data_IF_444241533670
#
_entry.id   IF_444241533670
#
_cell.length_a   1.000
_cell.length_b   1.000
_cell.length_c   1.000
_cell.angle_alpha   90.00
_cell.angle_beta   90.00
_cell.angle_gamma   90.00
#
_symmetry.space_group_name_H-M   'P 1'
#
loop_
_entity.id
_entity.type
_entity.pdbx_description
1 polymer ?
#
# COMPACT_ATOMS: atom_id res chain seq x y z
N UNK A 1 2.95 18.46 9.74
CA UNK A 1 2.99 17.64 10.64
C UNK A 1 1.51 17.17 11.63
N UNK A 2 1.47 17.92 11.87
CA UNK A 2 -0.65 17.67 13.04
C UNK A 2 -1.23 16.80 11.53
N UNK A 3 -1.59 17.40 10.71
CA UNK A 3 -2.46 17.25 9.87
C UNK A 3 -2.20 15.39 9.28
N UNK A 4 -0.69 15.02 9.54
CA UNK A 4 -0.43 13.87 9.28
C UNK A 4 -0.54 12.33 10.59
N UNK A 5 -0.35 12.67 11.48
CA UNK A 5 -0.72 12.12 12.65
C UNK A 5 -2.35 12.26 12.65
N UNK A 6 -3.04 12.93 12.03
CA UNK A 6 -4.68 13.01 12.36
C UNK A 6 -4.97 11.66 10.91
N UNK A 7 -4.16 12.08 9.65
CA UNK A 7 -4.49 11.23 8.71
C UNK A 7 -4.22 9.60 9.58
N UNK A 8 -3.11 9.47 9.82
CA UNK A 8 -2.60 8.31 10.78
C UNK A 8 -3.82 7.65 11.02
N UNK A 9 -3.91 8.82 12.05
CA UNK A 9 -5.58 8.06 13.23
C UNK A 9 -6.59 7.55 12.21
N UNK A 10 -6.69 8.32 11.23
CA UNK A 10 -8.04 8.32 10.36
C UNK A 10 -7.56 6.79 9.85
N UNK A 11 -6.93 6.30 9.02
CA UNK A 11 -6.21 5.82 8.47
C UNK A 11 -6.32 4.09 9.60
N UNK A 12 -5.93 4.19 10.98
CA UNK A 12 -6.02 3.22 11.82
C UNK A 12 -7.40 3.15 12.10
N UNK A 13 -7.73 3.55 12.31
CA UNK A 13 -9.62 3.78 12.79
C UNK A 13 -10.73 2.92 11.73
N UNK A 14 -10.48 3.18 10.12
CA UNK A 14 -10.65 3.11 9.11
C UNK A 14 -11.51 1.43 8.87
N UNK A 15 -10.69 0.02 9.34
CA UNK A 15 -11.04 -0.81 9.18
C UNK A 15 -12.43 -0.97 10.78
N UNK A 16 -12.43 -0.46 11.24
CA UNK A 16 -13.26 -1.08 12.68
C UNK A 16 -14.19 0.46 12.93
N UNK A 17 -14.05 1.50 12.87
CA UNK A 17 -14.49 2.87 13.34
C UNK A 17 -14.78 3.85 12.09
N UNK A 18 -15.68 3.65 10.82
CA UNK A 18 -15.76 4.89 9.80
C UNK A 18 -16.13 6.00 9.85
N UNK A 19 -16.73 5.84 10.74
CA UNK A 19 -17.64 7.33 10.70
C UNK A 19 -16.37 8.30 11.75
N UNK A 20 -15.49 7.88 12.57
CA UNK A 20 -14.40 8.18 13.39
C UNK A 20 -13.22 8.61 11.86
N UNK A 21 -13.01 7.53 11.26
CA UNK A 21 -11.93 7.46 10.27
C UNK A 21 -12.41 8.59 9.50
N UNK A 22 -13.97 9.16 9.22
CA UNK A 22 -14.17 9.78 7.91
C UNK A 22 -14.12 11.44 8.19
N UNK A 23 -14.35 11.43 10.39
CA UNK A 23 -14.40 13.12 10.21
C UNK A 23 -12.49 13.10 10.49
N UNK A 24 -11.87 12.14 11.12
CA UNK A 24 -10.54 12.57 10.81
C UNK A 24 -10.19 12.68 9.74
N UNK A 25 -10.52 11.84 8.79
CA UNK A 25 -9.83 11.97 7.45
C UNK A 25 -10.18 13.93 7.24
N UNK A 26 -11.99 14.56 7.22
CA UNK A 26 -12.11 15.52 7.32
C UNK A 26 -11.23 17.11 7.73
N UNK A 27 -11.22 16.33 8.92
CA UNK A 27 -10.24 17.22 9.54
C UNK A 27 -8.98 17.63 9.52
N UNK A 28 -8.19 16.24 9.37
CA UNK A 28 -6.59 16.38 8.27
C UNK A 28 -6.74 17.06 7.17
N UNK A 29 -7.69 16.88 6.15
CA UNK A 29 -7.88 17.80 5.08
C UNK A 29 -8.05 19.22 5.36
N UNK A 30 -8.88 19.74 6.19
CA UNK A 30 -8.85 21.21 6.76
C UNK A 30 -7.56 21.48 7.26
N UNK A 31 -7.06 20.82 7.95
CA UNK A 31 -5.87 21.33 8.34
C UNK A 31 -4.53 21.65 7.19
N UNK A 32 -4.80 20.60 6.27
CA UNK A 32 -4.02 20.40 5.60
C UNK A 32 -3.96 21.48 4.53
N UNK A 33 -4.91 21.83 3.89
CA UNK A 33 -5.67 23.08 3.11
C UNK A 33 -4.53 24.58 3.76
N UNK A 34 -5.45 24.66 5.17
CA UNK A 34 -4.68 25.67 5.46
C UNK A 34 -3.57 25.87 6.10
N UNK A 35 -2.42 24.77 5.86
CA UNK A 35 -1.09 24.76 5.94
C UNK A 35 -0.71 24.52 5.23
N UNK A 36 -1.13 24.63 3.53
CA UNK A 36 -0.72 24.69 2.09
C UNK A 36 -0.09 23.09 1.64
N UNK A 37 -0.71 21.95 2.43
CA UNK A 37 -0.33 20.76 1.63
C UNK A 37 -1.18 20.53 0.68
N UNK A 38 -2.15 20.62 1.46
CA UNK A 38 -3.39 20.66 -0.41
C UNK A 38 -3.94 21.97 -0.65
N UNK A 39 -3.94 22.06 -2.04
CA UNK A 39 -4.51 23.52 -2.84
C UNK A 39 -6.01 22.51 -3.27
N UNK A 40 -6.58 23.55 -4.25
CA UNK A 40 -7.53 23.44 -4.48
C UNK A 40 -8.09 22.48 -5.91
N UNK A 41 -7.38 22.40 -6.00
CA UNK A 41 -6.84 21.53 -7.21
C UNK A 41 -7.33 20.11 -6.59
N UNK A 42 -6.68 19.73 -5.26
CA UNK A 42 -7.39 18.21 -4.86
C UNK A 42 -8.45 18.20 -3.78
N UNK A 43 -9.07 19.49 -3.66
CA UNK A 43 -10.58 19.37 -3.29
C UNK A 43 -11.30 18.87 -4.56
N UNK A 44 -10.89 19.58 -5.40
CA UNK A 44 -11.92 19.40 -7.03
C UNK A 44 -11.49 17.57 -7.21
N UNK A 45 -10.73 16.90 -6.57
CA UNK A 45 -10.46 15.35 -6.93
C UNK A 45 -11.14 15.08 -5.63
N UNK A 46 -11.33 15.15 -5.02
CA UNK A 46 -11.92 14.68 -3.58
C UNK A 46 -13.49 15.09 -3.77
N UNK A 47 -14.08 15.82 -4.43
CA UNK A 47 -15.35 16.71 -4.24
C UNK A 47 -15.73 15.71 -5.69
N UNK A 48 -15.11 14.92 -6.63
CA UNK A 48 -15.41 14.49 -8.02
C UNK A 48 -15.13 13.00 -7.41
N UNK A 49 -14.40 12.29 -6.37
CA UNK A 49 -14.22 11.14 -5.70
C UNK A 49 -15.76 10.79 -5.35
N UNK A 50 -16.15 11.62 -4.23
CA UNK A 50 -17.07 11.66 -3.62
C UNK A 50 -18.42 11.16 -4.49
N UNK A 51 -18.53 12.08 -5.53
CA UNK A 51 -19.84 12.12 -6.16
C UNK A 51 -19.94 10.93 -6.83
N UNK A 52 -18.79 10.61 -7.61
CA UNK A 52 -18.84 9.48 -8.15
C UNK A 52 -19.28 8.16 -7.33
N UNK A 53 -18.73 7.89 -6.09
CA UNK A 53 -18.78 7.05 -4.94
C UNK A 53 -20.15 7.03 -4.84
N UNK A 54 -21.00 8.51 -4.37
CA UNK A 54 -21.88 7.99 -4.08
C UNK A 54 -23.25 7.84 -5.04
N UNK A 55 -22.71 8.32 -6.71
CA UNK A 55 -23.41 7.45 -7.64
C UNK A 55 -23.25 6.50 -8.11
N UNK A 56 -22.29 5.92 -7.96
CA UNK A 56 -22.30 4.22 -7.85
C UNK A 56 -22.61 3.61 -6.79
N UNK A 57 -22.85 4.26 -5.19
CA UNK A 57 -23.88 3.76 -4.21
C UNK A 57 -25.11 3.39 -4.58
N UNK A 58 -25.77 4.80 -4.86
CA UNK A 58 -26.76 5.51 -5.11
C UNK A 58 -27.72 4.63 -6.12
N UNK A 59 -27.26 3.69 -7.33
CA UNK A 59 -27.14 2.97 -8.51
C UNK A 59 -26.65 1.78 -8.87
N UNK A 60 -26.75 1.68 -7.76
CA UNK A 60 -25.32 0.08 -7.43
C UNK A 60 -26.45 -1.11 -7.81
N UNK A 61 -28.15 -1.21 -8.79
CA UNK A 61 -28.78 -2.06 -9.54
C UNK A 61 -28.58 -1.75 -10.70
N UNK A 62 -27.92 -0.66 -11.13
CA UNK A 62 -27.62 -0.31 -12.87
C UNK A 62 -26.29 -0.73 -13.10
N UNK A 63 -26.19 -1.84 -13.93
CA UNK A 63 -24.90 -2.54 -13.98
C UNK A 63 -23.75 -1.76 -14.48
N UNK A 64 -24.32 -0.92 -15.70
CA UNK A 64 -23.53 0.39 -16.23
C UNK A 64 -22.71 1.27 -15.17
N UNK A 65 -23.39 2.05 -14.42
CA UNK A 65 -23.51 3.40 -13.50
C UNK A 65 -22.02 2.51 -12.31
N UNK A 66 -22.77 1.10 -12.00
CA UNK A 66 -21.77 0.56 -11.14
C UNK A 66 -20.61 0.29 -11.47
N UNK A 67 -20.51 -0.38 -12.85
CA UNK A 67 -19.09 -0.86 -13.30
C UNK A 67 -18.26 0.70 -13.64
N UNK A 68 -18.91 1.56 -14.23
CA UNK A 68 -18.35 2.77 -14.71
C UNK A 68 -17.57 3.55 -13.86
N UNK A 69 -18.49 3.68 -12.47
CA UNK A 69 -18.08 5.10 -11.74
C UNK A 69 -16.78 3.55 -10.05
N UNK A 70 -16.93 2.40 -10.31
CA UNK A 70 -16.05 1.77 -10.32
C UNK A 70 -14.57 1.66 -10.66
N UNK A 71 -14.64 1.61 -12.06
CA UNK A 71 -13.72 1.67 -12.68
C UNK A 71 -12.75 3.27 -13.06
N UNK A 72 -13.77 3.97 -12.78
CA UNK A 72 -13.08 5.66 -12.35
C UNK A 72 -12.64 5.66 -11.13
N UNK A 73 -12.89 5.68 -9.78
CA UNK A 73 -12.66 5.00 -8.56
C UNK A 73 -11.28 4.54 -8.81
N UNK A 74 -11.45 3.43 -9.31
CA UNK A 74 -10.06 2.81 -9.37
C UNK A 74 -8.91 3.54 -9.72
N UNK A 75 -8.80 3.76 -11.38
CA UNK A 75 -8.17 5.01 -11.90
C UNK A 75 -7.60 6.06 -11.24
N UNK A 76 -8.86 6.82 -10.40
CA UNK A 76 -8.36 7.45 -9.22
C UNK A 76 -7.32 7.20 -8.18
N UNK A 77 -7.95 5.89 -7.78
CA UNK A 77 -7.01 5.11 -6.51
C UNK A 77 -5.38 4.70 -7.59
N UNK A 78 -5.30 4.00 -8.42
CA UNK A 78 -4.25 4.46 -9.17
C UNK A 78 -3.30 5.62 -9.51
N UNK A 79 -3.78 6.60 -9.85
CA UNK A 79 -3.07 7.94 -10.06
C UNK A 79 -3.18 8.74 -8.48
N UNK A 80 -3.81 8.26 -7.71
CA UNK A 80 -3.27 8.63 -6.29
C UNK A 80 -2.12 7.85 -5.83
N UNK A 81 -2.15 6.88 -6.26
CA UNK A 81 -0.85 5.91 -5.87
C UNK A 81 0.46 5.98 -6.09
N UNK A 82 0.34 6.70 -7.31
CA UNK A 82 1.45 7.14 -8.34
C UNK A 82 1.45 8.63 -8.76
N UNK A 83 1.29 9.72 -7.69
CA UNK A 83 1.17 10.54 -7.45
C UNK A 83 1.09 11.51 -8.80
N UNK A 84 0.07 11.17 -9.51
CA UNK A 84 -0.67 11.65 -10.83
C UNK A 84 -1.15 13.07 -10.77
N UNK A 85 -1.97 13.51 -9.91
CA UNK A 85 -2.58 14.69 -9.59
C UNK A 85 -2.01 15.75 -8.85
N UNK A 86 -2.67 16.98 -9.73
CA UNK A 86 -1.93 18.27 -8.96
C UNK A 86 -2.43 18.27 -7.46
N UNK A 87 -1.91 19.28 -6.65
CA UNK A 87 -2.63 20.01 -5.48
C UNK A 87 -1.79 19.01 -4.03
N UNK A 88 -0.99 17.98 -4.51
CA UNK A 88 -0.82 17.36 -3.40
C UNK A 88 1.13 18.10 -2.92
N UNK A 89 1.35 18.87 -1.79
CA UNK A 89 2.51 18.86 -1.44
C UNK A 89 2.99 18.38 -0.05
N UNK A 90 3.12 16.77 -0.87
CA UNK A 90 4.24 16.08 0.50
C UNK A 90 4.87 16.50 0.95
N UNK A 91 4.98 15.59 2.79
CA UNK A 91 5.82 15.98 3.16
C UNK A 91 7.22 15.41 2.88
N UNK A 92 8.21 15.69 2.41
CA UNK A 92 9.66 15.01 2.45
C UNK A 92 9.97 15.27 3.87
N UNK A 93 10.20 14.11 4.42
CA UNK A 93 10.46 13.86 6.27
C UNK A 93 12.22 13.55 5.95
N UNK A 94 12.82 12.79 4.83
CA UNK A 94 13.85 12.49 4.79
C UNK A 94 14.25 12.64 3.89
N UNK A 95 15.67 13.39 3.14
CA UNK A 95 16.09 14.19 1.88
C UNK A 95 17.48 13.33 1.58
N UNK A 96 17.00 12.41 0.46
CA UNK A 96 18.43 11.61 0.22
C UNK A 96 19.73 11.38 1.25
N UNK A 97 19.11 11.10 2.19
CA UNK A 97 19.74 10.62 3.75
C UNK A 97 20.63 8.97 3.26
N UNK A 98 22.08 8.56 3.43
CA UNK A 98 22.28 7.61 3.58
C UNK A 98 22.37 7.19 4.47
N UNK A 99 21.67 5.68 4.46
CA UNK A 99 21.43 4.54 5.62
C UNK A 99 23.01 3.79 5.80
N UNK A 100 23.61 3.51 5.33
CA UNK A 100 24.84 2.83 5.10
C UNK A 100 25.74 2.80 4.61
N UNK A 101 27.08 2.05 4.64
CA UNK A 101 28.23 2.48 3.57
C UNK A 101 28.13 2.06 2.18
N UNK A 102 27.31 0.88 2.20
CA UNK A 102 26.80 0.29 0.31
C UNK A 102 25.49 0.47 0.29
N UNK A 103 24.84 1.53 1.33
CA UNK A 103 22.78 1.88 0.83
C UNK A 103 23.20 3.28 -0.33
N UNK A 104 22.01 3.65 -1.42
CA UNK A 104 22.11 4.46 -1.82
C UNK A 104 21.06 5.22 -0.95
N UNK A 105 21.20 6.27 -1.41
CA UNK A 105 20.51 7.66 -0.94
C UNK A 105 19.15 7.46 -0.53
N UNK A 106 18.52 7.74 0.33
CA UNK A 106 16.71 7.51 0.55
C UNK A 106 16.35 8.53 0.80
N UNK A 107 15.32 8.91 -0.17
CA UNK A 107 14.35 9.46 0.55
C UNK A 107 13.09 9.03 0.88
N UNK A 108 12.45 9.93 1.93
CA UNK A 108 11.07 9.64 2.18
C UNK A 108 10.52 10.35 2.40
N UNK A 109 8.80 9.88 1.65
CA UNK A 109 7.85 11.48 1.79
C UNK A 109 6.41 10.39 2.69
N UNK A 110 5.94 11.26 3.57
CA UNK A 110 4.35 11.10 4.00
C UNK A 110 3.72 11.97 2.93
N UNK A 111 3.04 10.77 2.09
CA UNK A 111 2.10 11.18 0.98
C UNK A 111 0.65 11.02 1.68
N UNK A 112 0.33 12.77 1.12
CA UNK A 112 -1.35 12.42 1.62
C UNK A 112 -2.30 11.64 0.45
N UNK A 113 -2.10 11.95 -1.21
CA UNK A 113 -2.51 11.46 -1.77
C UNK A 113 -2.69 9.79 -1.85
N UNK A 114 -1.64 9.34 -1.51
CA UNK A 114 -1.20 7.63 -1.33
C UNK A 114 -2.10 7.24 -0.46
N UNK A 115 -2.19 7.44 0.93
CA UNK A 115 -3.04 7.33 1.78
C UNK A 115 -5.24 7.40 1.90
N UNK A 116 -4.93 8.18 0.74
CA UNK A 116 -6.53 8.17 0.35
C UNK A 116 -6.76 6.94 -0.21
N UNK A 117 -6.04 5.99 -0.81
CA UNK A 117 -5.97 5.06 -1.81
C UNK A 117 -6.92 4.04 -0.70
N UNK A 118 -7.39 3.40 0.46
CA UNK A 118 -8.61 2.62 0.88
C UNK A 118 -9.74 3.43 0.96
N UNK A 119 -9.37 4.90 1.16
CA UNK A 119 -10.77 5.26 1.25
C UNK A 119 -11.68 5.58 0.01
N UNK A 120 -10.79 5.18 -1.12
CA UNK A 120 -11.63 5.53 -2.60
C UNK A 120 -11.75 4.19 -2.49
N UNK A 121 -10.87 2.92 -2.56
CA UNK A 121 -11.68 1.24 -2.83
C UNK A 121 -12.20 1.47 -1.98
N UNK A 122 -12.96 1.75 -0.73
CA UNK A 122 -14.11 1.69 0.06
C UNK A 122 -15.47 1.61 -0.81
N UNK A 123 -15.60 3.25 -1.37
CA UNK A 123 -16.65 3.19 -2.19
C UNK A 123 -16.77 2.25 -3.35
N UNK A 124 -15.63 1.81 -3.59
CA UNK A 124 -15.84 -0.19 -4.81
C UNK A 124 -16.10 -0.99 -3.85
N UNK A 125 -15.86 -1.38 -3.15
CA UNK A 125 -15.76 -2.72 -2.13
C UNK A 125 -15.77 -2.65 -0.55
N UNK A 126 -17.22 -2.57 -0.08
CA UNK A 126 -17.23 -2.72 1.13
C UNK A 126 -16.35 -3.76 2.47
N UNK A 127 -16.18 -4.74 1.27
CA UNK A 127 -15.39 -5.53 1.64
C UNK A 127 -13.82 -5.89 1.81
N UNK A 128 -12.96 -4.55 1.48
CA UNK A 128 -11.77 -4.42 1.23
C UNK A 128 -10.93 -4.34 2.73
N UNK A 129 -11.07 -4.20 3.64
CA UNK A 129 -10.42 -4.98 4.92
C UNK A 129 -10.84 -6.29 5.64
N UNK A 130 -11.92 -6.92 5.00
CA UNK A 130 -12.32 -8.32 6.03
C UNK A 130 -13.09 -8.80 4.57
N UNK A 131 -13.16 -9.64 4.15
CA UNK A 131 -13.24 -10.83 3.24
C UNK A 131 -13.62 -12.23 3.83
N UNK A 132 -14.81 -13.18 3.13
CA UNK A 132 -14.22 -14.41 3.60
C UNK A 132 -12.81 -14.98 3.38
N UNK A 133 -12.07 -15.80 3.84
CA UNK A 133 -11.23 -15.85 3.88
C UNK A 133 -10.78 -16.87 2.31
N UNK A 134 -10.53 -16.64 1.15
CA UNK A 134 -11.13 -17.87 -0.21
C UNK A 134 -10.39 -19.31 0.72
N UNK A 135 -9.13 -19.47 1.36
CA UNK A 135 -9.05 -20.76 1.64
C UNK A 135 -8.14 -20.50 3.00
N UNK A 136 -8.24 -21.79 3.28
CA UNK A 136 -8.07 -21.93 4.93
C UNK A 136 -6.71 -22.88 4.64
N UNK A 137 -5.58 -22.13 5.47
CA UNK A 137 -4.29 -22.84 5.46
C UNK A 137 -3.84 -23.71 6.45
N UNK A 138 -3.23 -24.43 7.04
CA UNK A 138 -2.62 -25.11 8.22
C UNK A 138 -1.48 -24.46 9.36
N UNK A 139 -1.47 -24.45 10.11
CA UNK A 139 -0.63 -23.52 11.00
C UNK A 139 0.72 -24.20 10.56
N UNK A 140 1.42 -25.04 10.18
CA UNK A 140 2.82 -25.00 9.66
C UNK A 140 2.59 -24.27 8.40
N UNK A 141 1.68 -24.03 7.62
CA UNK A 141 2.05 -23.06 6.51
C UNK A 141 2.53 -22.07 6.97
N UNK A 142 1.78 -21.45 7.72
CA UNK A 142 2.17 -19.92 8.18
C UNK A 142 3.25 -20.04 9.04
N UNK A 143 4.00 -20.60 9.39
CA UNK A 143 5.10 -20.61 9.88
C UNK A 143 6.19 -20.69 8.87
N UNK A 144 6.14 -21.43 7.75
CA UNK A 144 6.84 -21.05 6.55
C UNK A 144 6.43 -19.46 5.75
N UNK A 145 5.62 -19.29 5.62
CA UNK A 145 5.05 -17.75 5.49
C UNK A 145 5.74 -16.52 5.82
N UNK A 146 5.90 -17.05 7.64
CA UNK A 146 6.85 -15.97 8.06
C UNK A 146 8.27 -16.32 7.79
N UNK A 147 8.82 -17.48 7.41
CA UNK A 147 10.09 -17.76 7.56
C UNK A 147 10.28 -17.25 6.39
N UNK A 148 9.27 -17.05 4.95
CA UNK A 148 9.71 -16.83 3.74
C UNK A 148 10.03 -15.48 3.17
N UNK A 149 9.35 -14.36 4.66
CA UNK A 149 9.82 -13.29 4.26
C UNK A 149 11.54 -12.91 4.82
N UNK A 150 12.13 -13.35 5.81
CA UNK A 150 13.82 -12.88 5.97
C UNK A 150 14.20 -14.04 4.75
N UNK A 151 13.90 -15.19 4.33
CA UNK A 151 14.54 -15.53 3.16
C UNK A 151 14.42 -14.99 2.20
N UNK A 152 13.54 -14.39 1.77
CA UNK A 152 13.44 -13.88 0.81
C UNK A 152 14.44 -12.61 0.16
N UNK A 153 14.61 -11.61 1.29
CA UNK A 153 15.72 -10.61 1.90
C UNK A 153 16.93 -11.40 1.36
N UNK A 154 17.84 -12.72 1.98
CA UNK A 154 18.66 -13.24 1.74
C UNK A 154 18.83 -13.70 0.70
N UNK A 155 17.81 -14.34 -0.08
CA UNK A 155 17.85 -14.76 -1.15
C UNK A 155 18.31 -13.15 -2.38
N UNK A 156 17.73 -12.21 -2.06
CA UNK A 156 17.97 -10.97 -2.44
C UNK A 156 19.33 -10.40 -2.56
N UNK A 157 20.07 -10.22 -1.58
CA UNK A 157 21.28 -10.55 -1.14
C UNK A 157 22.54 -11.30 -1.38
N UNK A 158 22.34 -12.91 -1.57
CA UNK A 158 22.52 -13.49 -2.34
C UNK A 158 22.65 -13.72 -3.87
N UNK A 159 21.82 -12.77 -4.80
CA UNK A 159 21.59 -12.58 -6.34
C UNK A 159 21.87 -11.09 -6.24
N UNK A 160 23.11 -10.72 -5.32
CA UNK A 160 23.32 -9.47 -5.51
C UNK A 160 22.38 -7.98 -5.66
N UNK A 161 21.45 -8.18 -5.26
CA UNK A 161 20.40 -7.23 -5.60
C UNK A 161 20.67 -6.03 -3.86
N UNK A 162 20.59 -6.84 -2.71
CA UNK A 162 20.81 -6.12 -1.25
C UNK A 162 22.27 -7.03 -1.18
N UNK A 163 22.62 -6.15 -0.21
CA UNK A 163 23.93 -6.29 1.03
C UNK A 163 23.25 -6.59 2.38
N UNK A 164 24.25 -7.20 3.45
CA UNK A 164 23.50 -7.52 4.72
C UNK A 164 24.49 -6.03 5.47
N UNK A 165 23.32 -5.63 5.92
CA UNK A 165 23.65 -4.15 6.26
C UNK A 165 23.05 -3.88 7.72
N UNK A 166 23.59 -3.50 8.79
CA UNK A 166 23.04 -3.44 10.08
C UNK A 166 22.46 -1.97 10.15
N UNK A 167 20.96 -1.64 10.63
CA UNK A 167 20.79 -0.32 10.53
C UNK A 167 20.09 -0.16 12.29
N UNK A 168 20.02 0.66 13.09
CA UNK A 168 19.18 1.27 13.30
C UNK A 168 18.90 2.77 13.62
N UNK A 169 18.12 3.55 12.26
CA UNK A 169 18.26 4.93 12.45
C UNK A 169 17.40 5.37 13.70
N UNK A 170 17.90 6.72 14.09
CA UNK A 170 17.05 7.52 14.74
C UNK A 170 15.39 7.43 14.61
N UNK A 171 15.57 8.07 13.43
CA UNK A 171 13.85 8.13 12.31
C UNK A 171 13.69 7.07 12.18
N UNK A 172 13.61 5.82 12.79
CA UNK A 172 13.01 4.52 12.51
C UNK A 172 10.98 4.31 13.11
N UNK A 173 11.11 5.38 14.16
CA UNK A 173 9.70 5.24 14.53
C UNK A 173 8.87 6.04 13.24
N UNK A 174 9.14 7.18 12.66
CA UNK A 174 8.95 8.14 11.70
C UNK A 174 8.42 6.77 10.53
N UNK A 175 9.67 6.16 10.17
CA UNK A 175 9.94 4.61 9.03
C UNK A 175 8.52 4.07 9.25
N UNK A 176 8.54 3.28 10.52
CA UNK A 176 7.41 2.64 11.14
C UNK A 176 5.93 2.63 10.39
N UNK A 177 5.79 4.34 11.32
CA UNK A 177 4.27 4.65 10.98
C UNK A 177 4.37 5.09 9.66
N UNK A 178 4.95 5.70 8.57
CA UNK A 178 5.30 5.87 7.77
C UNK A 178 5.03 4.87 6.68
N UNK A 179 5.50 3.62 6.55
CA UNK A 179 5.89 2.27 6.16
C UNK A 179 4.41 1.66 6.30
N UNK A 180 3.93 1.37 6.92
CA UNK A 180 2.83 0.66 7.67
C UNK A 180 1.78 1.46 7.43
N UNK A 181 1.23 2.67 7.06
CA UNK A 181 0.18 3.36 6.94
C UNK A 181 -0.06 4.35 5.54
N UNK A 182 0.90 4.60 5.32
CA UNK A 182 1.20 5.22 3.74
C UNK A 182 1.81 4.92 3.19
N UNK A 183 2.22 3.88 3.10
CA UNK A 183 2.89 2.90 1.91
C UNK A 183 2.42 1.60 2.09
N UNK A 184 2.31 0.41 3.09
CA UNK A 184 2.35 -0.79 2.76
C UNK A 184 0.50 -0.90 2.93
N UNK A 185 -0.35 -0.28 3.62
CA UNK A 185 -1.92 -0.37 3.86
C UNK A 185 -2.18 0.17 2.35
N UNK A 186 -1.88 1.19 1.47
CA UNK A 186 -2.18 1.80 0.65
C UNK A 186 -1.82 0.68 -0.81
N UNK A 187 -1.14 0.50 -0.70
CA UNK A 187 -0.31 -0.72 -1.27
C UNK A 187 -1.59 -1.96 -1.64
N UNK A 188 -1.03 -2.57 -0.33
CA UNK A 188 -2.27 -3.82 0.08
C UNK A 188 -3.40 -3.25 -0.18
N UNK A 189 -4.24 -2.34 0.00
CA UNK A 189 -5.57 -2.15 -0.30
C UNK A 189 -5.94 -2.22 -1.46
N UNK A 190 -4.98 -1.55 -2.46
CA UNK A 190 -5.42 -1.81 -3.78
C UNK A 190 -4.92 -3.40 -4.88
N UNK A 191 -3.67 -3.80 -4.28
CA UNK A 191 -3.67 -5.03 -4.46
C UNK A 191 -4.30 -6.72 -3.91
N UNK A 192 -4.97 -6.12 -2.54
CA UNK A 192 -4.96 -7.36 -1.92
C UNK A 192 -6.52 -7.37 -1.80
N UNK A 193 -6.80 -6.30 -0.96
CA UNK A 193 -8.25 -5.35 -0.81
C UNK A 193 -9.27 -5.85 -2.14
N UNK A 194 -8.21 -5.30 -2.86
CA UNK A 194 -9.54 -4.50 -4.31
C UNK A 194 -8.72 -5.88 -5.74
N UNK A 195 -7.88 -5.95 -6.02
CA UNK A 195 -7.32 -6.42 -7.01
C UNK A 195 -7.48 -8.08 -7.22
N UNK A 196 -6.99 -8.62 -6.10
CA UNK A 196 -6.63 -9.77 -5.87
C UNK A 196 -8.10 -10.02 -5.51
N UNK A 197 -8.96 -9.50 -4.74
CA UNK A 197 -10.11 -9.94 -4.58
C UNK A 197 -11.13 -10.08 -5.31
N UNK A 198 -10.86 -8.88 -6.44
CA UNK A 198 -12.11 -8.72 -7.86
C UNK A 198 -12.03 -9.54 -8.79
N UNK A 199 -10.53 -10.36 -8.97
CA UNK A 199 -9.47 -11.20 -9.50
C UNK A 199 -10.28 -12.93 -9.12
N UNK A 200 -10.51 -12.90 -7.96
CA UNK A 200 -10.67 -13.94 -7.01
C UNK A 200 -12.24 -14.29 -7.67
N UNK A 201 -12.85 -13.11 -7.44
CA UNK A 201 -14.36 -13.41 -7.74
C UNK A 201 -15.14 -13.66 -9.11
N UNK A 202 -13.93 -12.63 -10.34
CA UNK A 202 -13.81 -12.97 -12.20
C UNK A 202 -13.63 -14.58 -12.44
N UNK A 203 -12.58 -14.94 -11.92
CA UNK A 203 -12.09 -16.30 -12.35
C UNK A 203 -12.28 -16.81 -11.33
N UNK A 204 -12.80 -17.14 -10.36
CA UNK A 204 -13.46 -17.88 -9.59
C UNK A 204 -12.12 -19.29 -9.07
N UNK A 205 -11.21 -18.62 -9.11
CA UNK A 205 -10.20 -19.40 -8.40
C UNK A 205 -9.28 -18.33 -7.69
N UNK A 206 -8.85 -18.74 -6.56
CA UNK A 206 -7.88 -17.73 -6.10
C UNK A 206 -6.59 -17.99 -5.95
N UNK A 207 -6.15 -18.78 -6.43
CA UNK A 207 -4.37 -19.38 -6.91
C UNK A 207 -4.53 -18.42 -8.11
N UNK A 208 -5.49 -18.43 -9.20
CA UNK A 208 -4.82 -17.74 -10.44
C UNK A 208 -4.82 -16.00 -10.14
N UNK A 209 -5.96 -15.87 -9.59
CA UNK A 209 -6.18 -14.44 -8.94
C UNK A 209 -4.66 -13.93 -8.23
N UNK A 210 -4.43 -14.55 -7.15
CA UNK A 210 -3.14 -14.65 -6.52
C UNK A 210 -1.78 -14.42 -7.38
N UNK A 211 -1.72 -15.32 -8.75
CA UNK A 211 -0.49 -15.26 -9.78
C UNK A 211 -0.48 -13.85 -10.33
N UNK A 212 -1.74 -13.45 -10.57
CA UNK A 212 -2.04 -12.44 -11.83
C UNK A 212 -1.46 -11.41 -11.10
N UNK A 213 -2.34 -10.94 -9.32
CA UNK A 213 -1.81 -10.25 -8.88
C UNK A 213 -0.16 -9.79 -8.18
N UNK A 214 -0.06 -10.94 -8.46
CA UNK A 214 1.72 -10.87 -7.60
C UNK A 214 2.58 -10.53 -8.72
N UNK A 215 1.82 -10.57 -10.57
CA UNK A 215 2.98 -10.39 -11.38
C UNK A 215 2.76 -9.04 -11.64
N UNK A 216 1.39 -8.52 -11.64
CA UNK A 216 1.33 -6.90 -12.00
C UNK A 216 1.98 -6.00 -10.50
N UNK A 217 2.02 -6.52 -9.12
CA UNK A 217 2.22 -6.27 -8.54
C UNK A 217 3.74 -6.37 -8.50
N UNK A 218 4.60 -7.78 -9.40
CA UNK A 218 5.70 -7.11 -9.36
C UNK A 218 6.35 -6.30 -10.12
N UNK A 219 5.31 -5.93 -11.66
CA UNK A 219 5.63 -5.15 -12.63
C UNK A 219 5.75 -3.90 -12.62
N UNK A 220 4.72 -3.25 -11.43
CA UNK A 220 5.09 -1.75 -11.49
C UNK A 220 6.18 -1.06 -10.59
N UNK A 221 6.51 -1.84 -10.17
CA UNK A 221 8.36 -1.96 -9.72
C UNK A 221 9.57 -1.61 -11.08
N UNK A 222 9.15 -2.13 -11.95
CA UNK A 222 9.59 -1.78 -13.16
C UNK A 222 11.06 -0.74 -13.38
N UNK A 223 10.34 -0.08 -12.78
CA UNK A 223 11.63 1.43 -12.41
C UNK A 223 12.53 1.27 -11.64
N UNK A 224 13.15 0.05 -10.81
CA UNK A 224 14.10 -0.70 -10.01
C UNK A 224 14.82 -1.55 -10.82
N UNK A 225 14.61 -2.22 -12.46
CA UNK A 225 14.95 -2.99 -12.69
C UNK A 225 14.15 -3.89 -12.94
N UNK A 226 15.14 -5.52 -13.43
CA UNK A 226 14.26 -6.96 -13.53
C UNK A 226 14.53 -7.52 -12.00
N UNK A 227 15.62 -7.43 -11.17
CA UNK A 227 15.53 -7.92 -9.98
C UNK A 227 14.53 -7.35 -9.08
N UNK A 228 14.24 -6.36 -8.95
CA UNK A 228 12.86 -5.79 -8.60
C UNK A 228 11.81 -6.36 -8.73
N UNK A 229 11.78 -6.33 -9.75
CA UNK A 229 10.62 -6.59 -10.58
C UNK A 229 10.19 -8.44 -9.71
N UNK A 230 11.10 -9.42 -10.23
CA UNK A 230 10.78 -10.54 -9.68
C UNK A 230 11.04 -10.54 -7.95
N UNK A 231 11.59 -9.64 -6.98
CA UNK A 231 11.31 -10.00 -6.19
C UNK A 231 10.15 -9.28 -5.14
N UNK A 232 9.74 -8.02 -6.04
CA UNK A 232 8.69 -7.67 -5.84
C UNK A 232 7.41 -8.82 -6.38
N UNK A 233 7.35 -9.28 -7.12
CA UNK A 233 6.46 -10.83 -7.02
C UNK A 233 6.49 -11.67 -6.52
N UNK A 234 7.59 -12.30 -6.04
CA UNK A 234 8.25 -12.68 -4.77
C UNK A 234 7.30 -12.41 -3.35
N UNK A 235 7.50 -11.78 -3.18
CA UNK A 235 6.93 -10.85 -1.92
C UNK A 235 5.11 -10.48 -2.05
N UNK A 236 5.11 -10.52 -3.29
CA UNK A 236 3.30 -9.92 -3.45
C UNK A 236 2.87 -11.58 -3.39
N UNK A 237 3.67 -13.06 -4.03
CA UNK A 237 2.96 -13.98 -3.54
C UNK A 237 2.40 -14.30 -1.50
N UNK A 238 4.02 -13.63 -1.42
CA UNK A 238 3.75 -14.26 0.38
C UNK A 238 2.88 -13.12 1.05
N UNK A 239 2.10 -11.96 0.62
CA UNK A 239 1.03 -10.85 0.91
C UNK A 239 -0.39 -11.41 0.58
N UNK A 240 0.37 -11.78 -0.58
CA UNK A 240 -1.09 -12.27 -1.11
C UNK A 240 -1.54 -13.91 -0.69
N UNK A 241 -1.15 -14.26 -0.39
CA UNK A 241 -0.77 -15.60 0.72
C UNK A 241 -1.50 -15.55 2.23
N UNK A 242 -0.95 -14.52 2.63
CA UNK A 242 -1.58 -13.78 3.92
C UNK A 242 -3.20 -13.34 3.63
N UNK A 243 -3.80 -12.64 2.71
CA UNK A 243 -4.99 -12.20 3.00
C UNK A 243 -5.76 -13.44 2.29
N UNK A 244 -4.80 -14.14 1.34
CA UNK A 244 -6.04 -15.61 0.88
C UNK A 244 -6.42 -16.22 1.67
N UNK A 245 -5.63 -16.06 2.78
CA UNK A 245 -5.79 -17.39 3.73
C UNK A 245 -6.52 -16.67 4.95
N UNK A 246 -6.36 -15.62 5.40
CA UNK A 246 -7.05 -14.97 6.54
C UNK A 246 -8.47 -14.32 5.89
N UNK A 247 -8.52 -13.69 4.75
CA UNK A 247 -9.51 -12.80 4.42
C UNK A 247 -9.38 -11.40 5.21
N UNK A 248 -8.05 -11.44 5.87
CA UNK A 248 -7.81 -9.96 6.60
C UNK A 248 -6.84 -8.99 5.76
N UNK A 249 -6.90 -8.09 5.65
CA UNK A 249 -6.09 -6.78 4.64
C UNK A 249 -5.12 -6.27 5.74
N UNK A 250 -4.96 -5.92 6.61
CA UNK A 250 -4.66 -5.88 8.08
C UNK A 250 -2.87 -6.77 8.35
N UNK A 251 -3.25 -8.01 7.96
CA UNK A 251 -2.29 -9.14 8.14
C UNK A 251 -1.70 -9.06 6.42
N UNK A 252 -2.02 -8.88 5.41
CA UNK A 252 -1.59 -8.54 4.21
C UNK A 252 -0.17 -7.27 4.19
N UNK A 253 -1.18 -6.25 5.32
CA UNK A 253 0.05 -4.95 5.77
C UNK A 253 1.33 -5.66 6.56
N UNK A 254 0.93 -6.47 7.43
CA UNK A 254 1.67 -6.80 8.59
C UNK A 254 2.68 -7.56 8.16
N UNK A 255 2.47 -8.27 7.17
CA UNK A 255 3.77 -9.27 6.58
C UNK A 255 4.47 -7.97 5.12
N UNK A 256 3.86 -7.13 4.86
CA UNK A 256 4.64 -6.70 3.86
C UNK A 256 4.84 -5.41 4.56
N UNK A 257 4.60 -4.84 5.67
CA UNK A 257 5.50 -4.08 6.49
C UNK A 257 6.58 -4.34 7.59
N UNK A 258 6.31 -5.75 7.40
CA UNK A 258 7.55 -6.83 7.87
C UNK A 258 8.86 -6.71 7.11
N UNK A 259 8.57 -6.96 6.01
CA UNK A 259 9.22 -7.35 5.07
C UNK A 259 9.79 -5.81 4.67
N UNK A 260 9.58 -4.74 4.85
CA UNK A 260 10.12 -3.40 4.84
C UNK A 260 11.40 -2.96 5.80
N UNK A 261 10.42 -3.66 6.97
CA UNK A 261 10.85 -3.15 8.28
C UNK A 261 12.87 -3.68 8.34
N UNK A 262 12.20 -5.57 8.57
CA UNK A 262 13.32 -6.09 7.97
C UNK A 262 14.92 -5.77 6.86
N UNK A 263 13.82 -5.72 5.60
CA UNK A 263 15.00 -5.01 4.49
C UNK A 263 15.67 -3.36 5.08
N UNK A 264 15.13 -2.88 5.65
CA UNK A 264 15.56 -1.39 6.40
C UNK A 264 16.91 -1.88 7.30
N UNK A 265 16.30 -2.65 8.61
CA UNK A 265 17.28 -2.91 9.48
C UNK A 265 18.31 -3.91 9.31
N UNK A 266 18.25 -4.92 7.96
CA UNK A 266 19.46 -6.03 8.35
C UNK A 266 20.26 -6.17 7.09
N UNK A 267 19.88 -5.41 6.22
CA UNK A 267 20.17 -4.86 4.68
C UNK A 267 20.50 -3.59 3.80
N UNK A 268 21.14 -3.54 3.41
CA UNK A 268 21.37 -2.56 2.57
C UNK A 268 20.03 -1.60 2.14
N UNK A 269 19.53 -0.44 2.37
CA UNK A 269 18.29 0.37 1.68
C UNK A 269 18.60 1.68 1.31
N UNK A 270 17.60 1.97 0.01
CA UNK A 270 16.77 1.16 -0.65
C UNK A 270 16.95 0.33 -1.30
N UNK A 271 18.51 0.66 -1.83
CA UNK A 271 18.60 -0.57 -2.57
C UNK A 271 20.63 -0.45 -2.35
N UNK A 272 21.19 -1.46 -2.88
CA UNK A 272 22.83 -1.63 -2.80
C UNK A 272 23.42 -0.75 -3.86
N UNK A 273 24.71 -0.25 -3.98
CA UNK A 273 25.18 0.35 -4.41
C UNK A 273 26.11 -0.39 -5.35
N UNK A 274 26.19 -0.22 -6.63
CA UNK A 274 26.59 -0.92 -7.47
C UNK A 274 27.67 -0.36 -7.77
N UNK A 275 29.20 -1.06 -7.70
CA UNK A 275 30.15 -0.97 -7.55
C UNK A 275 30.71 -0.69 -9.02
N UNK A 276 30.99 0.23 -9.23
CA UNK A 276 31.39 1.49 -10.52
C UNK A 276 32.44 0.49 -11.76
#
# INVERSE_FOLDING_TARGET
MASWFILAASLTTLATHRFIATFLLLLATTIALFTGVLSWQAILLFVAITVIGVIGWRFQYHVWVKVISEVTLVICAVGLLIHFFPGFHNLKYLDSVIVGEQSRPFTMYFNFDKALVPFVLLFCLPSLFSAQAPKTAKPWQWWLLIIAVPMLLVVAAIAGGLGFEWHLPTWLPAFIICNLLFVSLAEEALFRGYLQQRLTQWFGSPYLALVVCALVFGAVHFAGGPLLILFATLAGIIYGLAWMWSGKLWLAVSFHFGLNLLHLLFFTYPVKMVAG
#
